data_IF_109377775936
#
_entry.id   IF_109377775936
#
_cell.length_a   1.000
_cell.length_b   1.000
_cell.length_c   1.000
_cell.angle_alpha   90.00
_cell.angle_beta   90.00
_cell.angle_gamma   90.00
#
_symmetry.space_group_name_H-M   'P 1'
#
loop_
_entity.id
_entity.type
_entity.pdbx_description
1 polymer ?
#
# COMPACT_ATOMS: atom_id res chain seq x y z
N UNK A 1 -13.50 61.07 27.18
CA UNK A 1 -13.64 61.11 25.79
C UNK A 1 -12.32 60.11 25.41
N UNK A 2 -11.19 60.61 25.49
CA UNK A 2 -10.13 59.71 25.18
C UNK A 2 -9.43 58.33 25.00
N UNK A 3 -10.24 57.76 26.42
CA UNK A 3 -9.85 56.63 26.82
C UNK A 3 -10.91 55.52 26.31
N UNK A 4 -11.76 56.22 25.48
CA UNK A 4 -13.11 55.04 25.21
C UNK A 4 -12.67 54.44 23.74
N UNK A 5 -11.44 55.60 22.94
CA UNK A 5 -10.93 54.83 21.63
C UNK A 5 -10.35 54.08 21.84
N UNK A 6 -9.38 54.39 22.83
CA UNK A 6 -8.16 53.58 23.00
C UNK A 6 -8.26 52.12 23.34
N UNK A 7 -9.58 51.60 24.06
CA UNK A 7 -9.93 50.09 24.44
C UNK A 7 -10.93 49.71 22.85
N UNK A 8 -11.34 50.27 22.09
CA UNK A 8 -12.06 49.98 20.86
C UNK A 8 -10.89 49.48 19.94
N UNK A 9 -9.42 50.10 19.81
CA UNK A 9 -8.82 49.52 19.12
C UNK A 9 -7.99 48.64 19.35
N UNK A 10 -7.46 48.14 20.60
CA UNK A 10 -7.33 46.98 21.12
C UNK A 10 -7.86 45.53 21.07
N UNK A 11 -9.57 45.88 21.12
CA UNK A 11 -10.57 44.70 20.86
C UNK A 11 -10.31 44.59 19.42
N UNK A 12 -10.37 44.94 18.23
CA UNK A 12 -10.22 44.74 17.01
C UNK A 12 -8.91 44.14 16.21
N UNK A 13 -8.04 43.91 17.26
CA UNK A 13 -6.60 43.21 17.24
C UNK A 13 -6.67 41.34 17.84
N UNK A 14 -7.42 41.67 18.67
CA UNK A 14 -7.62 40.44 18.95
C UNK A 14 -8.90 39.23 17.87
N UNK A 15 -9.10 39.31 16.98
CA UNK A 15 -10.37 38.79 15.96
C UNK A 15 -9.57 38.18 14.97
N UNK A 16 -7.91 38.54 14.34
CA UNK A 16 -7.52 37.86 13.00
C UNK A 16 -6.34 36.68 13.66
N UNK A 17 -6.78 36.13 14.78
CA UNK A 17 -5.91 35.00 15.04
C UNK A 17 -6.34 33.57 15.02
N UNK A 18 -7.87 33.19 14.24
CA UNK A 18 -8.12 32.66 14.34
C UNK A 18 -8.23 31.56 12.71
N UNK A 19 -7.83 32.01 11.65
CA UNK A 19 -7.46 31.97 10.41
C UNK A 19 -6.94 30.61 10.04
N UNK A 20 -6.09 30.09 10.27
CA UNK A 20 -5.16 28.82 10.16
C UNK A 20 -4.71 27.80 10.88
N UNK A 21 -5.99 26.77 10.77
CA UNK A 21 -6.21 25.25 11.16
C UNK A 21 -6.82 24.42 10.15
N UNK A 22 -7.36 25.00 8.77
CA UNK A 22 -8.59 24.31 7.89
C UNK A 22 -7.75 23.42 7.07
N UNK A 23 -6.55 23.62 6.44
CA UNK A 23 -5.84 22.65 5.16
C UNK A 23 -5.59 21.86 4.90
N UNK A 24 -5.31 21.23 6.54
CA UNK A 24 -4.44 19.75 7.16
C UNK A 24 -5.29 18.78 6.96
N UNK A 25 -6.56 18.58 6.83
CA UNK A 25 -7.66 17.31 6.59
C UNK A 25 -7.90 17.47 5.06
N UNK A 26 -7.80 15.59 4.90
CA UNK A 26 -8.21 15.58 3.28
C UNK A 26 -9.62 15.37 2.90
N UNK A 27 -9.66 16.40 2.09
CA UNK A 27 -11.14 16.75 1.63
C UNK A 27 -11.82 15.60 1.04
N UNK A 28 -13.04 15.28 1.17
CA UNK A 28 -13.70 13.42 0.79
C UNK A 28 -13.42 13.70 -0.53
N UNK A 29 -13.03 14.88 -1.93
CA UNK A 29 -12.55 14.96 -3.31
C UNK A 29 -11.03 13.98 -2.96
N UNK A 30 -10.15 14.69 -2.44
CA UNK A 30 -8.63 13.99 -2.15
C UNK A 30 -8.63 12.71 -1.40
N UNK A 31 -9.63 12.51 -0.56
CA UNK A 31 -9.49 10.91 -0.20
C UNK A 31 -9.83 10.30 -1.17
N UNK A 32 -11.21 10.28 -2.15
CA UNK A 32 -11.75 9.67 -3.17
C UNK A 32 -10.28 9.39 -4.49
N UNK A 33 -9.47 10.37 -4.67
CA UNK A 33 -8.92 10.11 -5.39
C UNK A 33 -7.59 9.36 -4.62
N UNK A 34 -7.14 9.53 -3.50
CA UNK A 34 -5.79 8.52 -2.64
C UNK A 34 -6.39 6.98 -2.72
N UNK A 35 -8.03 6.92 -2.02
CA UNK A 35 -8.11 5.73 -2.39
C UNK A 35 -8.36 4.92 -3.54
N UNK A 36 -8.63 5.69 -4.55
CA UNK A 36 -8.69 5.20 -6.22
C UNK A 36 -7.15 4.76 -6.38
N UNK A 37 -6.00 6.06 -5.90
CA UNK A 37 -4.69 5.72 -6.04
C UNK A 37 -3.96 4.17 -5.26
N UNK A 38 -4.38 4.02 -4.01
CA UNK A 38 -4.30 2.62 -3.29
C UNK A 38 -4.52 1.62 -3.99
N UNK A 39 -5.76 1.77 -4.45
CA UNK A 39 -6.19 0.61 -5.01
C UNK A 39 -5.96 0.22 -6.24
N UNK A 40 -5.15 0.94 -7.28
CA UNK A 40 -4.50 0.71 -8.46
C UNK A 40 -2.90 -0.07 -7.85
N UNK A 41 -2.32 0.51 -6.90
CA UNK A 41 -1.56 0.09 -6.56
C UNK A 41 -1.79 -1.29 -6.06
N UNK A 42 -2.10 -1.62 -5.39
CA UNK A 42 -2.56 -3.10 -5.18
C UNK A 42 -3.06 -3.52 -6.51
N UNK A 43 -3.55 -3.27 -7.34
CA UNK A 43 -3.60 -4.51 -8.14
C UNK A 43 -2.92 -4.30 -9.05
N UNK A 44 -1.36 -3.64 -9.19
CA UNK A 44 -0.57 -3.55 -9.91
C UNK A 44 0.76 -4.17 -9.77
N UNK A 45 0.65 -3.92 -8.16
CA UNK A 45 1.16 -5.24 -7.31
C UNK A 45 0.90 -6.79 -7.41
N UNK A 46 -0.56 -6.92 -8.18
CA UNK A 46 -1.34 -8.49 -8.10
C UNK A 46 -0.59 -8.83 -9.09
N UNK A 47 -0.20 -8.22 -10.44
CA UNK A 47 -0.25 -8.30 -11.84
C UNK A 47 1.25 -8.72 -12.07
N UNK A 48 2.22 -7.67 -10.82
CA UNK A 48 3.56 -8.16 -10.83
C UNK A 48 3.97 -9.80 -10.06
N UNK A 49 2.95 -9.74 -9.02
CA UNK A 49 2.82 -10.72 -8.51
C UNK A 49 2.85 -12.40 -9.66
N UNK A 50 1.87 -11.89 -10.37
CA UNK A 50 1.85 -12.92 -11.08
C UNK A 50 2.31 -13.31 -12.26
N UNK A 51 3.08 -11.91 -12.98
CA UNK A 51 4.62 -12.48 -14.04
C UNK A 51 5.35 -12.81 -13.64
N UNK A 52 6.08 -12.23 -11.88
CA UNK A 52 6.96 -12.98 -11.10
C UNK A 52 7.20 -14.63 -10.97
N UNK A 53 5.50 -15.11 -10.66
CA UNK A 53 5.44 -16.18 -10.63
C UNK A 53 5.38 -17.10 -11.29
N UNK A 54 5.19 -16.49 -12.91
CA UNK A 54 5.03 -17.26 -14.06
C UNK A 54 6.01 -18.11 -14.07
N UNK A 55 6.45 -19.39 -14.64
CA UNK A 55 7.52 -19.72 -14.69
C UNK A 55 8.43 -19.93 -16.32
N UNK A 56 7.16 -19.26 -17.07
CA UNK A 56 7.37 -18.69 -17.92
C UNK A 56 8.02 -17.34 -18.71
N UNK A 57 7.92 -16.88 -17.93
CA UNK A 57 8.37 -15.41 -17.26
C UNK A 57 10.02 -15.22 -17.58
N UNK A 58 10.78 -14.71 -18.70
CA UNK A 58 12.31 -14.87 -18.77
C UNK A 58 12.88 -14.24 -17.16
N UNK A 59 14.18 -14.51 -17.31
CA UNK A 59 14.64 -14.24 -15.73
C UNK A 59 15.06 -12.99 -15.74
N UNK A 60 15.68 -12.35 -16.54
CA UNK A 60 15.37 -11.14 -17.17
C UNK A 60 14.38 -10.02 -16.83
N UNK A 61 13.24 -10.30 -17.13
CA UNK A 61 12.21 -9.46 -17.27
C UNK A 61 11.36 -9.54 -15.95
N UNK A 62 11.37 -10.43 -15.49
CA UNK A 62 11.29 -11.42 -13.79
C UNK A 62 11.93 -10.42 -13.30
N UNK A 63 13.39 -9.98 -12.87
CA UNK A 63 14.14 -8.93 -12.28
C UNK A 63 14.04 -7.71 -12.68
N UNK A 64 13.43 -7.03 -13.41
CA UNK A 64 12.96 -5.92 -13.90
C UNK A 64 11.32 -5.18 -13.21
N UNK A 65 10.35 -6.54 -13.45
CA UNK A 65 9.11 -6.08 -13.17
C UNK A 65 9.33 -6.69 -11.06
N UNK A 66 10.67 -7.02 -10.47
CA UNK A 66 10.57 -7.17 -9.05
C UNK A 66 11.44 -5.64 -8.16
N UNK A 67 12.09 -5.20 -9.66
CA UNK A 67 12.26 -3.77 -8.91
C UNK A 67 10.99 -2.62 -9.18
N UNK A 68 10.10 -3.04 -10.17
CA UNK A 68 8.46 -2.26 -10.18
C UNK A 68 8.02 -1.98 -8.91
N UNK A 69 8.22 -3.69 -8.75
CA UNK A 69 6.98 -4.18 -7.67
C UNK A 69 7.59 -3.50 -6.09
N UNK A 70 8.98 -3.43 -6.11
CA UNK A 70 9.69 -3.26 -5.06
C UNK A 70 9.29 -1.62 -4.62
N UNK A 71 9.39 -0.72 -5.62
CA UNK A 71 8.92 0.56 -5.58
C UNK A 71 7.93 0.91 -5.06
N UNK A 72 7.08 0.36 -5.16
CA UNK A 72 5.44 0.30 -4.68
C UNK A 72 4.94 0.25 -3.27
N UNK A 73 6.39 -0.06 -2.40
CA UNK A 73 6.47 -0.33 -0.56
C UNK A 73 7.25 0.33 -0.62
N UNK A 74 7.10 0.83 0.80
CA UNK A 74 7.86 1.64 1.87
C UNK A 74 9.18 1.07 2.25
N UNK A 75 10.34 1.44 2.54
CA UNK A 75 11.39 0.86 2.78
C UNK A 75 11.24 0.10 4.18
N UNK A 76 11.63 -1.22 4.19
CA UNK A 76 12.40 -2.30 5.16
C UNK A 76 10.44 -2.54 5.78
N UNK A 77 9.62 -2.59 3.92
CA UNK A 77 8.49 -3.61 4.57
C UNK A 77 8.75 -5.04 4.72
N UNK A 78 7.88 -5.90 4.82
CA UNK A 78 7.58 -7.26 4.76
C UNK A 78 6.56 -8.09 4.42
N UNK A 79 6.45 -8.82 3.88
CA UNK A 79 5.13 -9.80 3.20
C UNK A 79 5.01 -11.26 4.27
N UNK A 80 4.27 -11.47 4.18
CA UNK A 80 3.79 -12.51 4.93
C UNK A 80 3.44 -13.27 4.28
N UNK A 81 3.85 -14.62 4.61
CA UNK A 81 3.72 -16.26 4.21
C UNK A 81 3.19 -17.25 5.07
N UNK A 82 2.06 -17.85 4.43
CA UNK A 82 1.51 -18.69 5.48
C UNK A 82 1.43 -20.34 4.45
N UNK A 83 1.07 -21.05 4.38
CA UNK A 83 0.99 -22.43 4.10
C UNK A 83 0.04 -22.86 4.61
N UNK A 84 -0.84 -24.04 4.36
CA UNK A 84 -1.72 -25.21 4.65
C UNK A 84 -0.84 -25.87 5.89
N UNK A 85 0.21 -26.39 5.16
CA UNK A 85 1.22 -27.23 5.84
C UNK A 85 2.26 -26.96 6.62
N UNK A 86 1.93 -25.60 7.27
CA UNK A 86 2.83 -24.96 8.28
C UNK A 86 1.55 -23.96 9.58
N UNK A 87 2.03 -24.24 10.75
CA UNK A 87 1.14 -23.22 11.68
C UNK A 87 1.72 -21.97 12.10
N UNK A 88 2.73 -21.77 10.88
CA UNK A 88 4.17 -20.44 11.51
C UNK A 88 3.45 -19.45 9.93
N UNK A 89 3.52 -18.41 10.39
CA UNK A 89 3.30 -17.54 9.38
C UNK A 89 5.18 -16.65 9.04
N UNK A 90 5.72 -17.05 8.00
CA UNK A 90 7.11 -16.68 7.64
C UNK A 90 7.14 -15.03 6.95
N UNK A 91 7.61 -13.79 7.61
CA UNK A 91 7.90 -12.81 7.70
C UNK A 91 9.09 -12.46 6.36
N UNK A 92 8.92 -12.06 5.18
CA UNK A 92 10.58 -11.68 4.44
C UNK A 92 10.39 -10.49 3.70
N UNK A 93 11.61 -9.76 3.96
CA UNK A 93 11.71 -8.43 3.27
C UNK A 93 11.00 -8.65 1.58
N UNK A 94 10.40 -7.30 1.25
CA UNK A 94 9.55 -7.07 0.05
C UNK A 94 10.22 -7.93 -1.38
N UNK A 95 11.83 -7.67 -1.29
CA UNK A 95 12.45 -8.31 -2.14
C UNK A 95 12.79 -9.46 -2.12
N UNK A 96 13.06 -10.12 -1.03
CA UNK A 96 13.55 -11.58 -0.66
C UNK A 96 11.87 -12.61 -0.99
N UNK A 97 10.89 -11.88 -0.94
CA UNK A 97 10.24 -12.53 -1.12
C UNK A 97 9.69 -12.81 -2.48
N UNK A 98 9.60 -11.58 -3.50
CA UNK A 98 9.89 -11.91 -5.05
C UNK A 98 11.00 -12.67 -5.45
N UNK A 99 12.14 -12.47 -4.92
CA UNK A 99 13.06 -13.75 -5.38
C UNK A 99 13.02 -15.09 -4.90
N UNK A 100 11.83 -15.14 -4.06
CA UNK A 100 11.75 -17.10 -3.59
C UNK A 100 11.06 -16.84 -4.32
N UNK A 101 9.45 -16.15 -4.73
CA UNK A 101 8.28 -16.67 -5.32
C UNK A 101 8.92 -17.11 -7.07
N UNK A 102 9.86 -16.28 -7.20
CA UNK A 102 10.61 -16.35 -8.73
C UNK A 102 11.02 -18.04 -8.60
N UNK A 103 12.15 -18.56 -7.98
CA UNK A 103 12.31 -19.09 -7.50
C UNK A 103 11.58 -20.86 -6.75
N UNK A 104 10.42 -20.80 -6.53
CA UNK A 104 10.06 -21.76 -6.51
C UNK A 104 9.92 -23.01 -7.40
N UNK A 105 9.79 -24.29 -6.83
CA UNK A 105 10.34 -25.40 -7.77
C UNK A 105 8.83 -26.65 -7.89
N UNK A 106 8.07 -25.58 -9.02
CA UNK A 106 6.67 -25.99 -9.33
C UNK A 106 6.79 -25.76 -10.81
N UNK A 107 6.17 -26.64 -11.72
CA UNK A 107 6.12 -26.59 -13.36
C UNK A 107 5.62 -25.19 -13.73
N UNK A 108 4.08 -24.78 -13.04
CA UNK A 108 3.20 -23.91 -13.09
C UNK A 108 2.88 -23.84 -11.95
N UNK A 109 3.45 -21.96 -11.01
CA UNK A 109 2.54 -21.59 -10.48
C UNK A 109 0.95 -20.29 -10.66
N UNK A 110 -0.11 -20.22 -10.26
CA UNK A 110 -0.82 -19.06 -10.66
C UNK A 110 -0.92 -18.51 -9.30
N UNK A 111 -1.21 -17.36 -8.94
CA UNK A 111 -1.27 -16.42 -7.83
C UNK A 111 -2.03 -15.35 -8.28
N UNK A 112 -3.47 -15.70 -7.97
CA UNK A 112 -5.06 -15.09 -8.25
C UNK A 112 -5.45 -13.94 -6.86
N UNK A 113 -5.15 -12.20 -6.69
CA UNK A 113 -6.21 -11.55 -6.11
C UNK A 113 -7.16 -11.33 -6.38
N UNK A 114 -8.01 -11.76 -5.33
CA UNK A 114 -9.76 -10.91 -5.22
C UNK A 114 -10.01 -10.70 -4.11
N UNK A 115 -11.73 -9.75 -4.30
CA UNK A 115 -12.14 -8.99 -3.69
C UNK A 115 -11.21 -7.69 -3.06
N UNK A 116 -10.64 -7.33 -3.32
CA UNK A 116 -9.97 -6.23 -3.32
C UNK A 116 -10.80 -5.44 -2.29
N UNK A 117 -10.89 -4.74 -1.02
CA UNK A 117 -11.33 -3.89 -0.39
C UNK A 117 -10.81 -2.92 0.63
N UNK A 118 -11.24 -1.72 0.60
CA UNK A 118 -10.71 -0.64 1.59
C UNK A 118 -11.38 -1.06 2.75
N UNK A 119 -10.72 -1.45 4.26
CA UNK A 119 -11.31 -1.90 5.29
C UNK A 119 -11.26 -0.93 6.05
N UNK A 120 -10.47 0.60 6.17
CA UNK A 120 -10.62 1.45 7.36
C UNK A 120 -10.41 2.84 6.57
N UNK A 121 -10.86 3.83 7.25
CA UNK A 121 -10.29 4.76 7.22
C UNK A 121 -9.30 5.12 7.18
N UNK A 122 -8.58 6.61 6.39
CA UNK A 122 -7.09 6.69 6.65
C UNK A 122 -7.17 7.93 7.95
N UNK A 123 -6.71 7.04 8.37
CA UNK A 123 -6.34 7.74 10.11
C UNK A 123 -5.21 8.59 9.98
N UNK A 124 -5.07 9.77 10.49
CA UNK A 124 -3.94 10.63 10.59
C UNK A 124 -2.54 10.29 11.49
N UNK A 125 -1.70 10.32 11.27
CA UNK A 125 -0.54 10.50 12.08
C UNK A 125 0.29 11.50 12.76
N UNK A 126 0.33 10.88 14.00
CA UNK A 126 1.37 12.57 14.53
C UNK A 126 2.16 13.69 13.97
N UNK A 127 3.16 12.16 12.50
CA UNK A 127 3.95 12.85 11.66
C UNK A 127 2.78 13.41 10.61
N UNK A 128 2.09 13.77 10.40
CA UNK A 128 1.18 14.26 9.32
C UNK A 128 1.18 12.90 8.19
N UNK A 129 1.45 11.72 8.21
CA UNK A 129 1.31 10.67 7.41
C UNK A 129 -0.21 10.51 7.49
N UNK A 130 -0.99 9.76 6.75
CA UNK A 130 -2.04 9.09 6.30
C UNK A 130 -1.83 7.56 6.55
N UNK A 131 -2.62 6.50 7.50
CA UNK A 131 -2.32 4.98 7.04
C UNK A 131 -3.89 4.75 7.22
N UNK A 132 -3.62 3.55 6.56
CA UNK A 132 -5.27 2.76 6.28
C UNK A 132 -4.76 1.13 6.07
N UNK A 133 -5.90 0.72 5.84
CA UNK A 133 -5.60 -1.05 5.43
C UNK A 133 -6.59 -1.18 4.03
N UNK A 134 -5.84 -2.13 3.36
CA UNK A 134 -6.79 -2.95 2.61
C UNK A 134 -6.85 -4.17 2.32
N UNK A 135 -7.67 -4.95 2.75
CA UNK A 135 -7.55 -6.69 3.07
C UNK A 135 -7.85 -7.13 1.34
N UNK A 136 -7.07 -7.91 0.64
CA UNK A 136 -7.17 -9.11 -0.05
C UNK A 136 -7.61 -10.60 0.37
N UNK A 137 -8.22 -11.02 -0.74
CA UNK A 137 -7.60 -12.84 -0.51
C UNK A 137 -7.13 -13.22 -1.90
N UNK A 138 -6.01 -13.79 -1.58
CA UNK A 138 -4.86 -14.49 -2.14
C UNK A 138 -5.18 -15.83 -2.45
N UNK A 139 -5.84 -16.28 -3.89
CA UNK A 139 -5.91 -17.68 -4.27
C UNK A 139 -4.04 -18.16 -4.93
N UNK A 140 -3.60 -18.67 -4.42
CA UNK A 140 -2.34 -19.71 -4.96
C UNK A 140 -2.37 -20.91 -5.14
N UNK A 141 -1.93 -21.25 -6.36
CA UNK A 141 -2.15 -22.92 -6.86
C UNK A 141 -0.62 -23.64 -7.46
N UNK A 142 -0.39 -24.61 -7.31
CA UNK A 142 1.09 -25.00 -7.62
C UNK A 142 0.66 -26.25 -8.11
N UNK A 143 1.22 -26.64 -9.67
CA UNK A 143 0.98 -27.42 -10.59
C UNK A 143 2.58 -28.42 -10.66
N UNK A 144 2.40 -29.50 -10.79
CA UNK A 144 3.31 -30.05 -11.13
C UNK A 144 3.01 -30.99 -12.64
N UNK A 145 4.20 -30.93 -13.65
CA UNK A 145 3.64 -31.48 -14.92
C UNK A 145 2.82 -33.10 -15.08
N UNK A 146 3.36 -33.94 -14.17
CA UNK A 146 2.58 -35.65 -14.08
C UNK A 146 1.70 -35.09 -13.09
N UNK A 147 1.51 -34.81 -11.90
CA UNK A 147 0.35 -34.98 -11.29
C UNK A 147 -0.90 -34.01 -10.55
N UNK A 148 -0.90 -32.86 -11.80
CA UNK A 148 -1.22 -31.83 -11.98
C UNK A 148 -1.25 -30.88 -10.70
N UNK A 149 -2.67 -30.30 -10.04
CA UNK A 149 -2.19 -29.04 -9.32
C UNK A 149 -1.96 -29.97 -7.89
N UNK A 150 -1.08 -29.59 -7.22
CA UNK A 150 -0.53 -30.46 -6.21
C UNK A 150 -0.73 -29.67 -4.89
N UNK A 151 -0.85 -28.54 -4.89
CA UNK A 151 -0.68 -27.03 -4.00
C UNK A 151 -2.02 -26.35 -3.91
N UNK A 152 -2.76 -26.29 -3.35
CA UNK A 152 -4.07 -24.67 -3.24
C UNK A 152 -4.02 -24.47 -1.90
N UNK A 153 -4.38 -23.49 -1.55
CA UNK A 153 -4.78 -22.40 -0.63
C UNK A 153 -5.43 -20.81 -0.69
N UNK A 154 -6.09 -20.59 0.04
CA UNK A 154 -6.76 -19.22 -0.08
C UNK A 154 -5.94 -18.49 1.28
N UNK A 155 -5.24 -17.63 0.94
CA UNK A 155 -5.31 -16.73 2.10
C UNK A 155 -5.62 -15.18 2.43
N UNK A 156 -6.55 -14.52 3.23
CA UNK A 156 -6.77 -13.38 3.52
C UNK A 156 -5.45 -12.69 4.33
N UNK A 157 -5.29 -11.84 3.67
CA UNK A 157 -3.95 -10.47 3.76
C UNK A 157 -4.59 -9.24 4.15
N UNK A 158 -3.85 -8.28 5.01
CA UNK A 158 -4.20 -7.06 5.08
C UNK A 158 -2.78 -6.09 4.85
N UNK A 159 -2.68 -5.43 3.74
CA UNK A 159 -1.79 -4.89 3.28
C UNK A 159 -2.18 -3.42 4.10
N UNK A 160 -1.13 -2.88 4.65
CA UNK A 160 -1.15 -1.53 4.82
C UNK A 160 -0.87 -0.52 4.40
N UNK A 161 -1.20 0.76 4.30
CA UNK A 161 -1.38 2.31 3.10
C UNK A 161 -0.87 2.98 3.90
N UNK A 162 0.26 3.59 3.13
CA UNK A 162 0.92 5.28 4.05
C UNK A 162 0.72 6.07 2.92
N UNK A 163 0.07 6.97 2.94
CA UNK A 163 0.18 8.45 2.45
C UNK A 163 0.58 9.64 3.01
N UNK A 164 1.52 10.30 1.92
CA UNK A 164 2.33 11.21 2.46
C UNK A 164 1.98 11.97 1.44
N UNK A 165 2.29 13.61 1.79
CA UNK A 165 2.18 14.77 1.09
C UNK A 165 4.09 15.21 0.82
N UNK A 166 4.33 15.00 -0.37
CA UNK A 166 5.35 15.29 -1.29
C UNK A 166 5.05 16.46 -1.84
N UNK A 167 6.47 17.62 -2.46
CA UNK A 167 6.46 18.26 -3.03
C UNK A 167 7.37 17.99 -3.63
N UNK A 168 7.37 18.73 -5.24
CA UNK A 168 8.56 18.47 -6.17
C UNK A 168 7.99 19.83 -6.37
N UNK A 169 9.38 20.32 -7.85
CA UNK A 169 9.57 21.49 -8.28
C UNK A 169 9.40 21.96 -9.50
N UNK A 170 8.52 21.86 -10.35
CA UNK A 170 8.48 21.77 -11.71
C UNK A 170 8.21 23.22 -12.29
N UNK A 171 8.96 23.52 -13.30
CA UNK A 171 9.15 24.75 -13.86
C UNK A 171 9.25 25.91 -12.99
N UNK A 172 9.88 25.79 -11.84
CA UNK A 172 10.37 26.52 -11.09
C UNK A 172 9.15 26.61 -9.88
N UNK A 173 8.16 26.40 -9.80
CA UNK A 173 7.16 26.39 -8.52
C UNK A 173 6.96 24.69 -8.09
N UNK A 174 6.80 24.99 -6.87
CA UNK A 174 6.56 23.76 -5.85
C UNK A 174 5.31 23.30 -6.26
N UNK A 175 5.02 22.14 -6.63
CA UNK A 175 3.68 21.07 -6.80
C UNK A 175 3.49 20.04 -5.35
N UNK A 176 2.39 20.46 -4.64
CA UNK A 176 2.44 19.20 -3.39
C UNK A 176 1.54 18.52 -4.00
N UNK A 177 1.99 16.95 -4.11
CA UNK A 177 1.31 15.71 -4.35
C UNK A 177 1.29 14.86 -3.10
N UNK A 178 0.17 13.72 -3.43
CA UNK A 178 0.06 12.75 -2.18
C UNK A 178 0.30 11.60 -2.99
N UNK A 179 1.55 11.11 -2.09
CA UNK A 179 2.39 9.54 -2.53
C UNK A 179 2.15 8.93 -1.41
N UNK A 180 1.55 8.07 -2.33
CA UNK A 180 0.94 6.43 -1.61
C UNK A 180 1.86 5.33 -1.91
N UNK A 181 2.06 4.73 -0.59
CA UNK A 181 3.14 3.06 -0.62
C UNK A 181 2.37 2.34 0.04
N UNK A 182 2.65 1.40 -0.30
CA UNK A 182 2.37 0.30 0.72
C UNK A 182 3.29 -0.30 1.15
N UNK A 183 2.81 -0.75 2.80
CA UNK A 183 3.52 -1.30 3.71
C UNK A 183 3.60 -2.48 4.00
N UNK A 184 3.46 -3.12 5.20
CA UNK A 184 3.31 -4.50 5.34
C UNK A 184 2.70 -5.17 4.92
N UNK A 185 2.68 -6.33 4.26
CA UNK A 185 1.71 -7.35 4.28
C UNK A 185 1.11 -8.62 4.99
N UNK A 186 0.14 -8.20 5.87
CA UNK A 186 0.08 -9.53 7.08
C UNK A 186 -0.96 -10.61 7.00
N UNK A 187 -0.58 -11.90 6.98
CA UNK A 187 -1.39 -12.67 7.18
C UNK A 187 -2.71 -12.73 7.90
N UNK A 188 -3.38 -12.62 8.08
CA UNK A 188 -5.01 -13.18 8.58
C UNK A 188 -5.38 -14.48 9.06
N UNK A 189 -5.67 -15.10 8.04
CA UNK A 189 -5.98 -16.39 8.44
C UNK A 189 -5.46 -17.24 6.72
N UNK A 190 -5.79 -18.78 6.16
CA UNK A 190 -5.14 -19.38 5.46
C UNK A 190 -5.97 -20.98 5.71
N UNK A 191 -6.81 -21.05 4.61
CA UNK A 191 -7.79 -21.74 4.44
C UNK A 191 -7.89 -22.11 3.01
N UNK A 192 -8.41 -23.67 2.98
CA UNK A 192 -8.64 -24.58 1.46
C UNK A 192 -9.21 -23.67 1.35
#
# INVERSE_FOLDING_TARGET
MKNLISVILVLTFLAAASGVKAQDQLSPQRKQAIDSLALEKVRDLSKYISIIGDKKTAWSEAQRVIERATELFMENSEIGVSSLNRQDVNYYKVREYFDRLMQLNYDKVTIDWYKIQYVSDLERQPDGTYVGVITIYQRFQAYDKEKGLVYEDTTKKDITIYVKRKETQIGGRLIGFWDVMLGDIRVKETSK
#
